data_IF_356998493530
#
_entry.id   IF_356998493530
#
_cell.length_a   1.000
_cell.length_b   1.000
_cell.length_c   1.000
_cell.angle_alpha   90.00
_cell.angle_beta   90.00
_cell.angle_gamma   90.00
#
_symmetry.space_group_name_H-M   'P 1'
#
loop_
_entity.id
_entity.type
_entity.pdbx_description
1 polymer ?
#
# COMPACT_ATOMS: atom_id res chain seq x y z
N UNK A 1 -52.56 -35.91 -20.80
CA UNK A 1 -51.30 -36.02 -20.08
C UNK A 1 -50.55 -35.02 -21.12
N UNK A 2 -50.57 -33.66 -19.86
CA UNK A 2 -49.32 -32.64 -20.41
C UNK A 2 -48.49 -32.31 -19.57
N UNK A 3 -47.56 -32.29 -20.87
CA UNK A 3 -45.80 -32.71 -20.45
C UNK A 3 -45.83 -30.98 -20.06
N UNK A 4 -45.40 -30.66 -18.83
CA UNK A 4 -45.15 -28.77 -18.40
C UNK A 4 -43.57 -29.54 -18.90
N UNK A 5 -43.01 -29.16 -19.71
CA UNK A 5 -41.10 -28.80 -19.94
C UNK A 5 -40.89 -27.54 -18.94
N UNK A 6 -40.60 -27.67 -17.74
CA UNK A 6 -39.57 -26.69 -17.19
C UNK A 6 -38.42 -26.42 -17.65
N UNK A 7 -37.96 -25.27 -18.48
CA UNK A 7 -37.06 -24.83 -19.25
C UNK A 7 -35.90 -23.98 -17.54
N UNK A 8 -35.19 -24.88 -17.42
CA UNK A 8 -33.76 -24.68 -16.61
C UNK A 8 -33.01 -24.01 -17.48
N UNK A 9 -33.22 -22.41 -17.08
CA UNK A 9 -32.08 -21.47 -18.01
C UNK A 9 -31.38 -21.28 -16.66
N UNK A 10 -29.86 -21.75 -16.81
CA UNK A 10 -28.61 -21.27 -16.39
C UNK A 10 -28.76 -20.34 -16.30
N UNK A 11 -28.10 -19.43 -14.82
CA UNK A 11 -27.93 -18.29 -14.40
C UNK A 11 -26.61 -18.34 -14.75
N UNK A 12 -26.05 -18.47 -15.49
CA UNK A 12 -24.26 -17.57 -15.85
C UNK A 12 -24.40 -16.41 -16.92
N UNK A 13 -24.44 -15.23 -16.30
CA UNK A 13 -24.29 -14.26 -17.24
C UNK A 13 -22.55 -14.26 -16.96
N UNK A 14 -21.97 -14.48 -18.13
CA UNK A 14 -20.07 -13.69 -17.97
C UNK A 14 -20.48 -12.88 -17.66
N UNK A 15 -19.79 -12.44 -16.70
CA UNK A 15 -19.17 -11.00 -16.18
C UNK A 15 -19.21 -9.88 -17.80
N UNK A 16 -19.58 -9.27 -18.01
CA UNK A 16 -19.72 -8.71 -19.22
C UNK A 16 -18.40 -7.83 -19.70
N UNK A 17 -17.64 -8.72 -20.49
CA UNK A 17 -16.10 -7.95 -20.78
C UNK A 17 -16.42 -6.70 -21.04
N UNK A 18 -16.04 -5.62 -20.75
CA UNK A 18 -16.47 -4.48 -21.10
C UNK A 18 -14.59 -4.09 -21.66
N UNK A 19 -14.82 -4.23 -23.24
CA UNK A 19 -13.63 -3.51 -24.20
C UNK A 19 -13.30 -1.65 -24.14
N UNK A 20 -14.75 -1.32 -23.65
CA UNK A 20 -15.03 -0.05 -23.43
C UNK A 20 -15.96 0.53 -22.22
N UNK A 21 -14.97 1.34 -21.83
CA UNK A 21 -15.85 1.89 -20.45
C UNK A 21 -15.38 3.59 -20.35
N UNK A 22 -16.72 4.00 -20.14
CA UNK A 22 -16.64 5.81 -19.73
C UNK A 22 -16.15 6.35 -18.62
N UNK A 23 -15.45 6.94 -18.26
CA UNK A 23 -15.32 7.84 -17.57
C UNK A 23 -15.62 9.15 -17.41
N UNK A 24 -15.64 10.09 -16.83
CA UNK A 24 -15.74 11.70 -16.41
C UNK A 24 -15.52 12.28 -17.32
N UNK A 25 -13.83 11.81 -17.34
CA UNK A 25 -12.79 12.59 -18.71
C UNK A 25 -12.76 11.90 -20.17
N UNK A 26 -13.38 10.95 -20.39
CA UNK A 26 -13.87 10.27 -21.96
C UNK A 26 -13.79 8.96 -21.61
N UNK A 27 -13.76 7.91 -22.76
CA UNK A 27 -13.99 6.57 -22.78
C UNK A 27 -12.09 6.19 -22.64
N UNK A 28 -12.37 5.06 -22.11
CA UNK A 28 -11.22 4.21 -21.76
C UNK A 28 -10.93 2.70 -22.74
N UNK A 29 -10.63 2.54 -23.58
CA UNK A 29 -10.52 1.49 -24.60
C UNK A 29 -9.70 0.56 -24.74
N UNK A 30 -10.01 -0.80 -24.96
CA UNK A 30 -8.88 -2.06 -25.13
C UNK A 30 -9.04 -2.23 -26.66
N UNK A 31 -7.41 -2.03 -27.51
CA UNK A 31 -7.68 -1.97 -28.80
C UNK A 31 -6.56 -4.08 -29.16
N UNK A 32 -7.30 -5.12 -28.94
CA UNK A 32 -6.57 -6.10 -28.92
C UNK A 32 -5.78 -6.40 -30.07
N UNK A 33 -4.57 -6.71 -29.53
CA UNK A 33 -3.24 -7.47 -30.55
C UNK A 33 -3.05 -8.72 -30.65
N UNK A 34 -1.72 -9.26 -31.33
CA UNK A 34 -1.73 -10.70 -31.32
C UNK A 34 -1.84 -11.51 -29.71
N UNK A 35 -0.37 -10.76 -29.30
CA UNK A 35 -0.43 -11.29 -27.77
C UNK A 35 -0.37 -10.26 -26.63
N UNK A 36 -0.73 -9.06 -27.25
CA UNK A 36 -0.81 -7.96 -26.52
C UNK A 36 -1.91 -7.30 -26.59
N UNK A 37 -2.62 -6.38 -25.75
CA UNK A 37 -3.77 -5.64 -25.90
C UNK A 37 -2.66 -3.77 -25.38
N UNK A 38 -3.67 -2.93 -26.75
CA UNK A 38 -3.31 -0.97 -26.52
C UNK A 38 -4.32 -1.23 -25.70
N UNK A 39 -3.82 -0.42 -24.63
CA UNK A 39 -4.55 0.33 -23.60
C UNK A 39 -4.69 2.03 -23.99
N UNK A 40 -6.32 2.57 -24.55
CA UNK A 40 -6.27 3.74 -24.87
C UNK A 40 -7.23 4.99 -24.30
N UNK A 41 -6.51 5.86 -23.96
CA UNK A 41 -7.48 7.10 -23.32
C UNK A 41 -8.11 7.63 -24.45
N UNK A 42 -8.88 8.35 -24.76
CA UNK A 42 -10.06 9.29 -25.82
C UNK A 42 -9.15 8.82 -27.50
N UNK A 43 -9.22 7.78 -27.68
CA UNK A 43 -8.04 7.18 -28.74
C UNK A 43 -6.52 7.33 -28.66
N UNK A 44 -5.67 7.87 -28.19
CA UNK A 44 -4.70 7.90 -28.08
C UNK A 44 -4.22 6.37 -26.90
N UNK A 45 -2.84 6.16 -27.34
CA UNK A 45 -2.50 4.59 -26.51
C UNK A 45 -1.61 5.30 -25.46
N UNK A 46 -2.13 4.97 -23.87
CA UNK A 46 -1.27 5.02 -22.59
C UNK A 46 -0.34 3.91 -22.55
N UNK A 47 -0.65 3.15 -23.50
CA UNK A 47 0.54 1.45 -23.07
C UNK A 47 -0.22 0.40 -23.43
N UNK A 48 0.63 -0.74 -23.21
CA UNK A 48 0.15 -2.39 -23.99
C UNK A 48 0.47 -2.92 -22.69
N UNK A 49 -0.82 -4.17 -22.64
CA UNK A 49 -0.94 -4.87 -21.38
C UNK A 49 -0.54 -6.46 -22.13
N UNK A 50 -0.53 -7.80 -21.26
CA UNK A 50 -0.07 -8.56 -21.82
C UNK A 50 -1.11 -9.72 -22.17
N UNK A 51 -1.77 -10.53 -23.35
CA UNK A 51 -2.84 -10.75 -23.65
C UNK A 51 -4.21 -9.75 -24.14
N UNK A 52 -5.20 -10.77 -23.70
CA UNK A 52 -6.75 -9.90 -23.95
C UNK A 52 -6.85 -8.94 -22.90
N UNK A 53 -7.51 -8.03 -22.88
CA UNK A 53 -7.41 -7.41 -21.59
C UNK A 53 -9.34 -6.83 -21.52
N UNK A 54 -9.92 -6.99 -20.19
CA UNK A 54 -10.74 -6.21 -20.10
C UNK A 54 -10.81 -4.95 -19.07
N UNK A 55 -11.75 -4.07 -18.76
CA UNK A 55 -11.62 -3.04 -18.63
C UNK A 55 -12.94 -3.26 -17.03
N UNK A 56 -12.81 -2.51 -15.87
CA UNK A 56 -13.89 -2.26 -15.31
C UNK A 56 -13.65 -0.59 -14.66
N UNK A 57 -14.68 0.18 -14.42
CA UNK A 57 -14.36 1.28 -14.13
C UNK A 57 -14.31 1.09 -11.82
N UNK A 58 -13.70 1.72 -11.78
CA UNK A 58 -13.64 1.65 -10.35
C UNK A 58 -14.78 2.87 -9.55
N UNK A 59 -15.74 2.17 -9.27
CA UNK A 59 -16.72 3.32 -8.41
C UNK A 59 -16.40 3.94 -6.78
N UNK A 60 -15.53 4.61 -6.91
CA UNK A 60 -14.97 5.66 -5.83
C UNK A 60 -15.20 7.04 -5.64
N UNK A 61 -15.73 7.44 -4.84
CA UNK A 61 -15.51 9.54 -4.90
C UNK A 61 -13.90 9.70 -4.55
N UNK A 62 -14.12 9.97 -5.75
CA UNK A 62 -12.73 10.98 -6.09
C UNK A 62 -12.49 12.34 -7.20
N UNK A 63 -11.62 12.93 -7.05
CA UNK A 63 -11.01 13.96 -8.35
C UNK A 63 -10.38 13.55 -9.63
N UNK A 64 -10.11 12.40 -9.84
CA UNK A 64 -9.91 10.87 -10.70
C UNK A 64 -10.80 9.94 -10.79
N UNK A 65 -11.16 9.22 -11.90
CA UNK A 65 -11.58 8.41 -12.07
C UNK A 65 -10.35 6.98 -12.32
N UNK A 66 -10.78 5.96 -11.65
CA UNK A 66 -10.35 4.77 -12.21
C UNK A 66 -10.28 3.94 -12.59
N UNK A 67 -10.15 2.96 -13.60
CA UNK A 67 -10.12 1.76 -14.38
C UNK A 67 -9.47 0.83 -14.13
N UNK A 68 -9.59 -0.62 -13.94
CA UNK A 68 -9.38 -1.57 -13.63
C UNK A 68 -8.85 -2.53 -14.94
N UNK A 69 -7.66 -2.66 -15.45
CA UNK A 69 -7.22 -3.28 -16.72
C UNK A 69 -7.00 -4.59 -16.10
N UNK A 70 -7.70 -5.82 -16.58
CA UNK A 70 -7.56 -7.30 -16.54
C UNK A 70 -7.11 -8.11 -17.62
N UNK A 71 -5.79 -8.24 -17.33
CA UNK A 71 -5.34 -9.46 -18.92
C UNK A 71 -5.16 -10.48 -18.53
N UNK A 72 -5.68 -11.22 -19.45
CA UNK A 72 -5.67 -12.44 -19.61
C UNK A 72 -4.34 -13.00 -20.14
N UNK A 73 -3.88 -13.47 -18.88
CA UNK A 73 -2.30 -14.59 -19.74
C UNK A 73 -2.61 -15.88 -19.48
N UNK A 74 -1.63 -16.46 -20.72
CA UNK A 74 -1.93 -17.64 -21.09
C UNK A 74 -1.71 -18.70 -20.09
N UNK A 75 -1.64 -18.79 -19.04
CA UNK A 75 -1.30 -19.54 -18.00
C UNK A 75 -2.57 -20.37 -17.20
N UNK A 76 -3.14 -21.16 -17.47
CA UNK A 76 -4.72 -21.49 -17.15
C UNK A 76 -4.61 -21.74 -16.11
N UNK A 77 -3.42 -21.89 -14.90
CA UNK A 77 -3.53 -21.40 -13.33
C UNK A 77 -3.02 -20.23 -12.59
N UNK A 78 -3.05 -19.05 -13.58
CA UNK A 78 -2.80 -18.16 -13.37
C UNK A 78 -3.37 -16.92 -14.59
N UNK A 79 -4.44 -17.01 -14.70
CA UNK A 79 -5.03 -16.05 -15.97
C UNK A 79 -4.98 -14.66 -15.41
N UNK A 80 -4.89 -14.44 -14.34
CA UNK A 80 -5.06 -12.67 -14.29
C UNK A 80 -4.00 -12.45 -13.88
N UNK A 81 -3.94 -10.74 -14.48
CA UNK A 81 -2.72 -9.99 -14.17
C UNK A 81 -3.11 -8.05 -14.20
N UNK A 82 -3.03 -7.76 -13.56
CA UNK A 82 -3.74 -6.14 -13.44
C UNK A 82 -3.31 -5.00 -13.41
N UNK A 83 -3.96 -4.05 -14.35
CA UNK A 83 -3.11 -2.29 -13.92
C UNK A 83 -3.91 -1.82 -13.92
N UNK A 84 -3.78 -0.78 -13.43
CA UNK A 84 -4.41 0.13 -12.96
C UNK A 84 -4.50 1.23 -13.76
N UNK A 85 -5.77 1.94 -14.19
CA UNK A 85 -4.78 3.10 -14.28
C UNK A 85 -5.94 4.65 -13.57
N UNK A 86 -5.45 5.70 -13.64
CA UNK A 86 -5.79 6.75 -12.86
C UNK A 86 -6.07 8.10 -14.18
N UNK A 87 -7.59 8.52 -14.48
CA UNK A 87 -7.70 9.65 -15.15
C UNK A 87 -8.04 10.69 -14.48
N UNK A 88 -7.18 11.53 -14.76
CA UNK A 88 -7.15 12.63 -13.82
C UNK A 88 -8.30 14.51 -14.78
N UNK A 89 -8.96 15.06 -14.30
CA UNK A 89 -8.75 16.27 -14.98
C UNK A 89 -7.62 16.25 -16.51
N UNK A 90 -8.43 17.18 -17.57
CA UNK A 90 -7.37 17.35 -18.65
C UNK A 90 -7.13 15.97 -19.52
N UNK A 91 -5.81 16.12 -19.75
CA UNK A 91 -5.43 14.72 -20.23
C UNK A 91 -3.94 14.07 -19.27
N UNK A 92 -4.42 14.18 -17.90
CA UNK A 92 -3.66 13.11 -16.86
C UNK A 92 -4.55 12.38 -16.98
N UNK A 93 -3.42 11.13 -17.55
CA UNK A 93 -3.74 9.70 -17.62
C UNK A 93 -2.41 9.44 -17.16
N UNK A 94 -2.55 8.28 -16.46
CA UNK A 94 -1.42 7.27 -16.01
C UNK A 94 -2.28 6.11 -15.67
N UNK A 95 -1.02 4.95 -15.95
CA UNK A 95 -0.75 3.65 -15.73
C UNK A 95 0.06 2.84 -14.63
N UNK A 96 -0.58 2.24 -14.22
CA UNK A 96 -0.01 1.31 -13.01
C UNK A 96 1.67 0.50 -13.60
N UNK A 97 2.31 0.12 -12.87
CA UNK A 97 2.82 -1.19 -13.42
C UNK A 97 2.12 -2.33 -12.81
N UNK A 98 2.26 -3.48 -13.93
CA UNK A 98 1.08 -4.71 -13.61
C UNK A 98 1.15 -5.01 -12.22
N UNK A 99 0.58 -5.61 -11.62
CA UNK A 99 0.14 -6.48 -10.13
C UNK A 99 -0.59 -7.57 -10.34
N UNK A 100 -1.17 -8.18 -9.00
CA UNK A 100 -1.83 -9.09 -8.51
C UNK A 100 -1.52 -10.27 -9.34
N UNK A 101 -1.03 -10.87 -9.78
CA UNK A 101 -0.50 -12.25 -10.13
C UNK A 101 -1.50 -13.30 -10.03
N UNK A 102 -1.97 -13.81 -10.75
CA UNK A 102 -2.70 -14.91 -10.35
C UNK A 102 -4.17 -14.81 -8.75
N UNK A 103 -4.67 -13.25 -9.07
CA UNK A 103 -5.56 -12.92 -8.28
C UNK A 103 -7.04 -12.97 -9.17
N UNK A 104 -7.73 -12.88 -8.38
CA UNK A 104 -9.58 -12.56 -9.43
C UNK A 104 -10.25 -11.97 -8.15
N UNK A 105 -11.17 -11.74 -9.25
CA UNK A 105 -12.94 -10.83 -8.44
C UNK A 105 -11.88 -9.00 -8.16
N UNK A 106 -12.57 -8.58 -8.22
CA UNK A 106 -12.00 -6.68 -7.42
C UNK A 106 -12.79 -6.22 -6.70
N UNK A 107 -12.41 -5.17 -5.50
CA UNK A 107 -13.22 -4.11 -5.21
C UNK A 107 -12.24 -3.27 -5.07
N UNK A 108 -12.96 -2.06 -4.54
CA UNK A 108 -11.88 -0.62 -4.66
C UNK A 108 -12.79 -0.12 -3.58
N UNK A 109 -12.09 0.59 -2.14
CA UNK A 109 -12.45 1.61 -1.12
C UNK A 109 -11.67 2.56 -1.29
N UNK A 110 -12.16 4.00 -0.24
CA UNK A 110 -10.82 4.75 -0.11
C UNK A 110 -10.26 3.92 1.46
N UNK A 111 -9.29 4.80 1.20
CA UNK A 111 -8.54 4.50 2.93
C UNK A 111 -7.75 6.01 3.01
N UNK A 112 -8.71 7.05 3.93
CA UNK A 112 -8.38 8.69 3.96
C UNK A 112 -7.86 9.11 2.09
N UNK A 113 -7.20 9.57 1.99
CA UNK A 113 -6.67 9.94 0.65
C UNK A 113 -6.14 8.53 -0.48
N UNK A 114 -6.14 7.99 0.02
CA UNK A 114 -5.64 6.91 -0.58
C UNK A 114 -7.08 6.03 -1.57
N UNK A 115 -6.91 5.44 -2.66
CA UNK A 115 -7.26 4.44 -3.47
C UNK A 115 -6.77 3.33 -2.92
N UNK A 116 -7.76 1.97 -2.06
CA UNK A 116 -7.20 0.72 -2.21
C UNK A 116 -7.79 -0.55 -2.81
N UNK A 117 -7.13 -1.05 -3.82
CA UNK A 117 -7.98 -2.12 -4.82
C UNK A 117 -7.39 -3.42 -4.00
N UNK A 118 -8.92 -3.99 -4.14
CA UNK A 118 -9.04 -5.33 -3.34
C UNK A 118 -8.93 -6.34 -4.77
N UNK A 119 -8.12 -7.50 -4.13
CA UNK A 119 -8.47 -8.82 -5.25
C UNK A 119 -8.30 -9.86 -4.14
N UNK A 120 -9.15 -10.83 -5.11
CA UNK A 120 -9.36 -12.19 -4.28
C UNK A 120 -7.91 -12.95 -4.87
N UNK A 121 -7.48 -14.21 -3.60
CA UNK A 121 -7.00 -15.63 -4.10
C UNK A 121 -8.17 -16.41 -4.59
N UNK A 122 -8.20 -16.71 -6.02
CA UNK A 122 -8.56 -17.86 -6.62
C UNK A 122 -8.94 -18.86 -5.39
N UNK A 123 -9.59 -19.54 -5.10
CA UNK A 123 -10.07 -20.86 -4.40
C UNK A 123 -9.77 -20.42 -2.91
N UNK A 124 -8.83 -19.67 -1.99
CA UNK A 124 -9.13 -19.17 -0.70
C UNK A 124 -10.11 -18.74 -0.53
N UNK A 125 -10.30 -17.52 -1.55
CA UNK A 125 -10.99 -16.14 -0.88
C UNK A 125 -10.64 -15.12 0.36
N UNK A 126 -9.02 -15.39 0.08
CA UNK A 126 -8.07 -14.68 0.59
C UNK A 126 -8.03 -13.40 -0.30
N UNK A 127 -8.22 -11.67 0.48
CA UNK A 127 -8.46 -10.58 0.09
C UNK A 127 -6.66 -9.78 0.39
N UNK A 128 -6.31 -9.36 -0.64
CA UNK A 128 -4.99 -8.81 -0.98
C UNK A 128 -5.52 -7.46 -1.04
N UNK A 129 -4.97 -6.20 -0.27
CA UNK A 129 -5.51 -4.93 -0.84
C UNK A 129 -3.72 -4.32 -1.45
N UNK A 130 -4.28 -3.21 -2.28
CA UNK A 130 -3.07 -2.48 -3.26
C UNK A 130 -3.45 -1.16 -3.73
N UNK A 131 -2.51 -0.35 -3.07
CA UNK A 131 -2.27 0.83 -2.79
C UNK A 131 -1.39 1.44 -3.86
N UNK A 132 -1.78 2.78 -4.89
CA UNK A 132 -0.58 2.92 -5.38
C UNK A 132 0.11 4.00 -4.78
N UNK A 133 1.41 3.68 -5.27
CA UNK A 133 2.51 4.49 -4.51
C UNK A 133 3.28 5.01 -6.03
N UNK A 134 3.29 6.09 -6.62
CA UNK A 134 4.10 6.57 -7.48
C UNK A 134 3.32 5.63 -8.96
N UNK A 135 4.00 5.09 -9.19
CA UNK A 135 3.70 3.99 -10.58
C UNK A 135 3.42 2.32 -10.64
N UNK A 136 3.48 2.29 -9.28
CA UNK A 136 3.65 1.09 -8.54
C UNK A 136 2.28 0.81 -7.61
N UNK A 137 1.61 -0.66 -7.80
CA UNK A 137 0.65 -0.98 -6.81
C UNK A 137 1.23 -1.75 -5.62
N UNK A 138 1.51 -1.17 -4.48
CA UNK A 138 1.99 -1.80 -3.78
C UNK A 138 1.10 -3.02 -2.63
N UNK A 139 1.48 -3.87 -2.43
CA UNK A 139 0.74 -5.02 -1.92
C UNK A 139 0.09 -4.57 -0.24
N UNK A 140 -0.51 -4.13 0.48
CA UNK A 140 -0.76 -3.56 1.49
C UNK A 140 -0.64 -5.42 2.46
N UNK A 141 0.62 -5.76 2.48
CA UNK A 141 0.67 -6.73 3.37
C UNK A 141 0.23 -6.66 4.73
N UNK A 142 -0.66 -7.69 5.45
CA UNK A 142 -1.40 -7.81 7.03
C UNK A 142 -0.35 -6.53 8.16
N UNK A 143 1.11 -6.72 7.93
CA UNK A 143 2.33 -5.91 8.28
C UNK A 143 2.37 -4.80 8.00
N UNK A 144 2.22 -4.19 6.74
CA UNK A 144 1.95 -2.74 6.34
C UNK A 144 0.73 -2.21 6.93
N UNK A 145 -0.04 -2.81 6.59
CA UNK A 145 -1.79 -2.14 6.95
C UNK A 145 -1.53 -1.94 8.45
N UNK A 146 -1.01 -3.29 9.24
CA UNK A 146 -0.72 -2.96 10.63
C UNK A 146 0.08 -1.89 11.29
N UNK A 147 1.22 -1.51 10.46
CA UNK A 147 1.78 -0.54 10.51
C UNK A 147 1.93 0.84 10.39
N UNK A 148 0.64 0.97 9.80
CA UNK A 148 0.46 2.14 9.10
C UNK A 148 -1.12 2.65 10.24
N UNK A 149 -1.77 1.29 10.56
CA UNK A 149 -2.81 1.30 11.29
C UNK A 149 -2.45 1.82 12.84
N UNK A 150 -0.86 1.03 13.25
CA UNK A 150 -0.50 1.22 14.64
C UNK A 150 0.15 2.39 14.23
N UNK A 151 0.36 3.14 13.56
CA UNK A 151 1.01 4.36 13.32
C UNK A 151 0.07 5.50 13.86
N UNK A 152 -0.96 5.71 12.63
CA UNK A 152 -2.64 6.67 12.72
C UNK A 152 -2.92 6.12 14.63
N UNK A 153 -2.62 4.97 15.12
CA UNK A 153 -3.25 4.66 16.43
C UNK A 153 -2.26 5.43 17.40
N UNK A 154 -1.01 5.23 17.21
CA UNK A 154 -0.03 6.04 18.06
C UNK A 154 0.13 7.44 18.01
N UNK A 155 -0.33 8.36 16.84
CA UNK A 155 -0.02 9.80 16.69
C UNK A 155 -1.28 10.35 17.45
N UNK A 156 -2.46 9.33 17.55
CA UNK A 156 -3.85 9.56 18.20
C UNK A 156 -3.49 9.66 19.81
N UNK A 157 -2.69 8.93 19.94
CA UNK A 157 -2.67 8.70 21.70
C UNK A 157 -1.65 9.17 22.23
N UNK A 158 -0.18 9.20 21.50
CA UNK A 158 0.92 9.24 21.97
C UNK A 158 1.24 10.29 22.99
N UNK A 159 1.95 10.48 23.73
CA UNK A 159 2.50 11.26 25.23
C UNK A 159 3.57 12.16 24.63
N UNK A 160 3.45 13.72 24.29
CA UNK A 160 5.04 13.83 23.34
C UNK A 160 6.12 14.16 25.43
N UNK A 161 7.38 14.15 24.66
CA UNK A 161 8.48 14.44 25.95
C UNK A 161 8.76 15.67 25.44
N UNK A 162 8.76 16.19 27.22
CA UNK A 162 9.06 17.76 27.37
C UNK A 162 11.08 17.87 26.79
N UNK A 163 11.21 18.83 25.87
CA UNK A 163 12.17 19.27 25.33
C UNK A 163 13.49 18.99 26.25
N UNK A 164 13.95 19.65 27.44
CA UNK A 164 14.55 19.05 28.89
C UNK A 164 14.44 17.56 29.17
N UNK A 165 13.54 16.69 28.69
CA UNK A 165 13.50 15.43 28.88
C UNK A 165 13.49 14.71 27.41
N UNK A 166 13.84 14.95 26.40
CA UNK A 166 14.41 14.32 25.02
C UNK A 166 15.81 13.29 25.15
N UNK A 167 16.61 14.16 25.63
CA UNK A 167 17.94 13.30 25.24
C UNK A 167 17.86 11.57 25.96
N UNK A 168 17.59 10.78 25.24
CA UNK A 168 17.88 9.08 25.64
C UNK A 168 19.15 8.72 25.01
N UNK A 169 19.94 7.78 26.05
CA UNK A 169 21.10 6.72 25.86
C UNK A 169 20.18 5.57 25.14
N UNK A 170 21.16 4.72 24.13
CA UNK A 170 20.68 3.80 23.92
C UNK A 170 21.69 2.57 24.95
N UNK A 171 20.61 1.53 25.80
CA UNK A 171 21.52 0.63 26.55
C UNK A 171 21.26 -0.34 25.87
N UNK A 172 21.42 -1.67 26.87
CA UNK A 172 21.83 -3.10 26.40
C UNK A 172 22.66 -3.65 25.57
N UNK A 173 22.51 -4.82 25.12
CA UNK A 173 23.58 -5.77 24.55
C UNK A 173 23.07 -5.31 22.73
N UNK A 174 23.81 -5.93 21.86
CA UNK A 174 23.26 -5.69 20.79
C UNK A 174 22.71 -4.70 19.90
N UNK A 175 22.05 -4.77 18.54
CA UNK A 175 21.53 -3.41 17.74
C UNK A 175 20.44 -3.41 18.63
N UNK A 176 20.04 -2.06 18.29
CA UNK A 176 18.13 -1.56 18.41
C UNK A 176 18.43 -1.26 17.54
N UNK A 177 16.70 -1.69 17.00
CA UNK A 177 16.32 -1.43 15.65
C UNK A 177 15.59 -0.66 15.46
N UNK A 178 15.45 0.28 14.71
CA UNK A 178 14.01 1.22 14.07
C UNK A 178 12.76 0.33 13.69
N UNK A 179 11.33 0.85 13.86
CA UNK A 179 10.56 0.58 13.76
C UNK A 179 9.87 1.79 12.94
N UNK A 180 8.66 1.53 11.55
CA UNK A 180 8.30 2.17 11.05
C UNK A 180 6.68 2.96 11.64
N UNK A 181 6.60 1.79 12.65
CA UNK A 181 5.32 1.75 13.77
C UNK A 181 5.90 1.23 15.27
N UNK A 182 4.64 1.53 16.28
CA UNK A 182 4.98 0.87 17.54
C UNK A 182 4.55 -0.58 17.28
N UNK A 183 5.02 -1.54 17.04
CA UNK A 183 4.98 -3.07 17.03
C UNK A 183 6.19 -3.33 16.85
N UNK A 184 6.23 -4.93 17.06
CA UNK A 184 7.22 -5.68 16.73
C UNK A 184 8.12 -5.85 15.44
N UNK A 185 6.52 -6.34 14.42
CA UNK A 185 6.58 -6.62 13.05
C UNK A 185 6.42 -5.61 12.20
N UNK A 186 7.00 -4.04 12.39
CA UNK A 186 7.29 -3.31 12.03
C UNK A 186 8.77 -2.73 12.05
N UNK A 187 9.54 -4.01 12.19
CA UNK A 187 11.15 -3.40 12.27
C UNK A 187 11.28 -3.46 11.08
N UNK A 188 12.69 -2.27 11.05
CA UNK A 188 13.70 -2.10 9.49
C UNK A 188 14.74 -3.21 9.96
N UNK A 189 14.65 -4.27 9.08
CA UNK A 189 15.72 -5.07 9.10
C UNK A 189 17.19 -4.42 8.94
N UNK A 190 17.70 -3.25 8.44
CA UNK A 190 18.67 -2.56 8.59
C UNK A 190 18.75 -0.92 9.17
N UNK A 191 18.10 -0.90 9.40
CA UNK A 191 18.19 0.24 10.37
C UNK A 191 18.21 0.20 11.64
N UNK A 192 19.65 0.56 12.46
CA UNK A 192 19.37 0.12 13.43
C UNK A 192 20.16 1.18 14.52
N UNK A 193 20.60 1.27 15.57
CA UNK A 193 21.79 1.91 16.20
C UNK A 193 22.20 0.86 17.42
N UNK A 194 23.28 1.62 17.98
CA UNK A 194 24.11 0.53 18.63
C UNK A 194 24.22 0.99 20.54
N UNK A 195 24.33 0.84 21.34
CA UNK A 195 24.35 0.79 22.74
C UNK A 195 25.63 1.83 22.83
N UNK A 196 25.17 3.34 23.84
CA UNK A 196 25.51 4.15 23.67
C UNK A 196 25.43 5.44 22.63
N UNK A 197 24.77 5.10 21.31
CA UNK A 197 23.90 6.19 20.53
C UNK A 197 23.11 7.14 21.36
N UNK A 198 23.39 8.59 21.27
CA UNK A 198 22.17 9.43 21.77
C UNK A 198 21.27 9.60 21.03
N UNK A 199 19.71 9.41 21.42
CA UNK A 199 19.03 9.56 20.19
C UNK A 199 17.96 10.77 21.25
N UNK A 200 17.05 12.03 20.53
CA UNK A 200 16.30 12.40 20.89
C UNK A 200 15.03 12.18 20.83
N UNK A 201 14.34 11.52 21.69
CA UNK A 201 12.80 11.38 22.18
C UNK A 201 11.73 12.60 21.81
N UNK A 202 10.84 12.65 20.76
CA UNK A 202 9.76 13.14 20.59
C UNK A 202 8.65 12.57 21.64
N UNK A 203 8.03 11.46 20.77
CA UNK A 203 6.88 10.96 21.56
C UNK A 203 6.82 9.59 21.99
N UNK A 204 6.02 9.21 23.04
CA UNK A 204 6.08 7.76 23.90
C UNK A 204 4.81 6.95 23.19
N UNK A 205 4.92 6.04 23.04
CA UNK A 205 3.65 5.44 22.67
C UNK A 205 3.70 3.92 22.59
N UNK A 206 2.72 3.11 24.05
CA UNK A 206 3.27 1.71 24.50
C UNK A 206 4.48 1.76 25.22
N UNK A 207 5.18 0.35 24.55
CA UNK A 207 6.86 -0.01 24.91
C UNK A 207 7.74 1.22 23.86
N UNK A 208 7.32 1.90 23.17
CA UNK A 208 7.88 2.74 22.38
C UNK A 208 7.93 3.81 22.40
N UNK A 209 9.41 4.56 21.61
CA UNK A 209 9.73 5.85 21.40
C UNK A 209 9.68 6.17 20.05
N UNK A 210 9.08 6.96 19.36
CA UNK A 210 9.27 8.04 18.26
C UNK A 210 10.49 9.21 18.29
N UNK A 211 11.94 8.23 18.01
CA UNK A 211 12.70 9.20 18.01
C UNK A 211 13.37 9.67 16.56
N UNK A 212 14.58 10.94 16.94
CA UNK A 212 15.62 10.85 16.09
C UNK A 212 16.65 10.60 16.47
N UNK A 213 17.65 10.04 15.43
CA UNK A 213 18.91 9.76 15.26
C UNK A 213 19.57 10.35 14.35
N UNK A 214 20.75 11.39 14.72
CA UNK A 214 21.88 11.56 13.55
C UNK A 214 23.05 10.83 14.66
N UNK A 215 24.01 10.07 13.10
CA UNK A 215 25.13 10.22 13.61
C UNK A 215 26.08 11.16 13.92
N UNK A 216 26.89 10.70 14.38
CA UNK A 216 27.74 11.96 15.01
C UNK A 216 29.19 11.85 14.08
N UNK A 217 29.43 10.64 13.23
CA UNK A 217 30.48 10.61 12.73
C UNK A 217 29.97 10.79 10.99
N UNK A 218 28.99 10.76 10.68
CA UNK A 218 28.61 10.65 9.30
C UNK A 218 27.54 11.66 8.96
N UNK A 219 27.31 12.01 9.90
CA UNK A 219 26.06 13.30 9.80
C UNK A 219 24.88 12.89 9.59
N UNK A 220 25.05 11.44 8.66
CA UNK A 220 23.42 10.87 8.70
C UNK A 220 22.20 10.73 9.59
N UNK A 221 21.08 11.23 9.70
CA UNK A 221 19.91 10.93 10.04
C UNK A 221 19.62 9.97 9.67
N UNK A 222 17.99 9.04 10.69
CA UNK A 222 17.57 8.31 11.18
C UNK A 222 16.37 8.81 11.92
N UNK A 223 15.20 8.12 11.25
CA UNK A 223 14.13 8.25 12.54
C UNK A 223 13.07 7.23 12.23
N UNK A 224 12.11 7.06 13.38
CA UNK A 224 11.00 6.06 13.75
C UNK A 224 11.11 5.72 15.21
N UNK A 225 10.25 4.38 15.06
CA UNK A 225 10.47 3.55 16.97
C UNK A 225 11.45 2.82 17.35
N UNK A 226 11.70 3.04 18.57
CA UNK A 226 12.53 2.14 18.58
C UNK A 226 12.01 1.67 20.16
N UNK A 227 12.14 0.61 21.02
CA UNK A 227 11.51 0.26 22.06
C UNK A 227 12.36 1.16 23.52
N UNK A 228 11.24 1.35 24.11
CA UNK A 228 11.48 1.94 25.29
C UNK A 228 12.44 1.22 26.24
N UNK A 229 12.71 -0.10 26.54
CA UNK A 229 13.19 -0.81 27.22
C UNK A 229 14.95 -0.86 26.40
N UNK A 230 15.10 -0.22 25.59
CA UNK A 230 16.98 0.04 25.20
C UNK A 230 17.19 1.31 25.20
N UNK A 231 15.95 2.52 25.83
CA UNK A 231 16.55 3.49 26.15
C UNK A 231 16.66 4.24 27.77
N UNK A 232 17.52 5.02 27.97
CA UNK A 232 17.55 4.95 29.26
C UNK A 232 17.71 6.85 29.21
N UNK A 233 17.17 7.59 30.28
CA UNK A 233 17.73 8.91 30.48
C UNK A 233 19.10 9.35 30.61
N UNK A 234 19.51 10.37 29.53
CA UNK A 234 20.43 11.12 29.65
C UNK A 234 21.28 11.35 31.06
N UNK A 235 21.97 10.79 31.78
CA UNK A 235 22.34 11.49 32.65
C UNK A 235 23.04 12.93 32.53
N UNK A 236 22.02 13.77 33.21
CA UNK A 236 22.59 15.30 32.68
C UNK A 236 24.13 15.75 33.53
N UNK A 237 24.81 16.23 33.46
CA UNK A 237 26.27 16.31 33.67
C UNK A 237 26.02 16.82 35.27
N UNK A 238 25.95 16.83 36.54
CA UNK A 238 26.00 17.68 37.56
C UNK A 238 26.58 18.86 37.18
N UNK A 239 25.51 19.71 37.32
CA UNK A 239 26.28 21.35 37.52
C UNK A 239 27.04 20.98 38.44
N UNK A 240 28.31 21.60 38.70
CA UNK A 240 29.60 21.63 39.04
C UNK A 240 29.28 22.73 40.77
N UNK A 241 29.00 22.05 41.52
CA UNK A 241 28.65 22.67 42.88
C UNK A 241 29.85 23.79 42.93
N UNK A 242 29.91 24.96 42.45
CA UNK A 242 29.88 26.17 43.41
C UNK A 242 29.99 27.56 42.30
#
# INVERSE_FOLDING_TARGET
>A
MITLAVATHPWCAAADEHTNVATRFGPVETQPGADRSDIRFRGASLGQVDGNASLVKLTVQDDADYVLVDAALPDPQCRHRFTLLQIGPGDDATMSQPFGDCLAGFGARRAGDKLVVQLAQEGTGQVHEFVWMQDRMKELTNVLTRCEAAQVTAASRWLPVAAGQAGRVITGTGRAWFHTAPLDECKLPQLFVIPGDVLTVFHTYGDYADVAYRNPRTGREASGWIRLDRLAPMRTPSAPAL
#
